data_IF_688514990804
#
_entry.id   IF_688514990804
#
_cell.length_a   1.000
_cell.length_b   1.000
_cell.length_c   1.000
_cell.angle_alpha   90.00
_cell.angle_beta   90.00
_cell.angle_gamma   90.00
#
_symmetry.space_group_name_H-M   'P 1'
#
loop_
_entity.id
_entity.type
_entity.pdbx_description
1 polymer ?
#
# COMPACT_ATOMS: atom_id res chain seq x y z
N UNK A 1 -26.05 11.01 -18.81
CA UNK A 1 -25.06 11.75 -17.79
C UNK A 1 -25.46 10.66 -17.23
N UNK A 2 -24.60 8.78 -17.49
CA UNK A 2 -24.96 7.84 -17.41
C UNK A 2 -23.28 7.44 -16.64
N UNK A 3 -22.84 7.75 -15.55
CA UNK A 3 -21.71 7.18 -14.64
C UNK A 3 -22.01 5.80 -15.54
N UNK A 4 -20.91 5.27 -16.09
CA UNK A 4 -20.39 4.05 -16.36
C UNK A 4 -20.09 3.33 -14.88
N UNK A 5 -20.60 2.59 -14.14
CA UNK A 5 -20.21 1.46 -13.46
C UNK A 5 -20.40 0.38 -13.88
N UNK A 6 -18.67 0.45 -14.27
CA UNK A 6 -18.33 -0.86 -15.09
C UNK A 6 -18.23 -1.66 -13.68
N UNK A 7 -18.84 -2.98 -13.84
CA UNK A 7 -18.28 -4.07 -12.78
C UNK A 7 -16.85 -4.18 -13.13
N UNK A 8 -15.98 -3.78 -12.10
CA UNK A 8 -14.10 -4.10 -11.83
C UNK A 8 -14.46 -5.74 -11.56
N UNK A 9 -14.83 -6.93 -12.71
CA UNK A 9 -14.27 -7.74 -11.81
C UNK A 9 -13.03 -8.25 -12.50
N UNK A 10 -12.42 -9.05 -11.72
CA UNK A 10 -10.83 -8.94 -11.63
C UNK A 10 -10.39 -9.79 -13.15
N UNK A 11 -9.15 -9.56 -13.47
CA UNK A 11 -9.09 -9.23 -14.87
C UNK A 11 -7.82 -10.46 -14.71
N UNK A 12 -6.80 -10.34 -14.46
CA UNK A 12 -5.54 -11.46 -14.55
C UNK A 12 -4.81 -11.04 -12.90
N UNK A 13 -4.37 -12.31 -12.67
CA UNK A 13 -3.73 -12.96 -11.50
C UNK A 13 -2.53 -13.26 -11.58
N UNK A 14 -1.11 -13.35 -10.43
CA UNK A 14 -0.44 -14.28 -10.77
C UNK A 14 0.71 -13.54 -9.15
N UNK A 15 1.76 -14.57 -9.20
CA UNK A 15 2.50 -14.35 -7.81
C UNK A 15 3.62 -14.49 -8.56
N UNK A 16 4.47 -13.96 -8.09
CA UNK A 16 5.91 -13.49 -7.97
C UNK A 16 6.92 -13.48 -6.81
N UNK A 17 7.66 -14.02 -7.04
CA UNK A 17 9.21 -14.64 -5.91
C UNK A 17 8.75 -15.32 -5.08
N UNK A 18 9.60 -16.04 -4.28
CA UNK A 18 10.19 -17.44 -3.27
C UNK A 18 9.61 -16.55 -2.03
N UNK A 19 11.06 -16.38 -1.81
CA UNK A 19 10.95 -15.91 0.02
C UNK A 19 10.13 -14.51 0.06
N UNK A 20 9.71 -13.79 -0.94
CA UNK A 20 9.06 -12.36 -0.74
C UNK A 20 7.74 -12.56 -1.77
N UNK A 21 6.49 -13.61 -1.32
CA UNK A 21 5.80 -13.62 -2.55
C UNK A 21 4.94 -12.42 -2.31
N UNK A 22 4.66 -11.98 -4.04
CA UNK A 22 3.66 -10.81 -4.01
C UNK A 22 2.25 -11.33 -4.96
N UNK A 23 1.53 -11.26 -4.78
CA UNK A 23 0.48 -11.17 -5.32
C UNK A 23 -0.05 -10.39 -5.97
N UNK A 24 -0.26 -10.26 -7.29
CA UNK A 24 -0.54 -8.95 -7.80
C UNK A 24 -1.57 -9.82 -8.29
N UNK A 25 -3.11 -8.33 -8.66
CA UNK A 25 -3.89 -8.43 -9.17
C UNK A 25 -4.48 -7.31 -10.19
N UNK A 26 -4.31 -7.88 -11.27
CA UNK A 26 -4.76 -7.01 -12.26
C UNK A 26 -6.07 -6.17 -12.53
N UNK A 27 -6.89 -5.06 -12.83
CA UNK A 27 -8.15 -4.49 -13.06
C UNK A 27 -8.48 -5.20 -14.88
N UNK A 28 -9.55 -5.91 -15.03
CA UNK A 28 -9.84 -5.49 -16.39
C UNK A 28 -9.33 -4.59 -17.36
N UNK A 29 -9.11 -3.45 -16.79
CA UNK A 29 -9.27 -2.25 -17.52
C UNK A 29 -7.36 -2.21 -18.04
N UNK A 30 -6.68 -3.02 -16.73
CA UNK A 30 -5.58 -3.26 -17.79
C UNK A 30 -5.35 -4.91 -18.65
N UNK A 31 -6.04 -5.79 -18.29
CA UNK A 31 -5.97 -6.80 -19.21
C UNK A 31 -6.58 -6.53 -20.57
N UNK A 32 -7.17 -5.48 -20.59
CA UNK A 32 -7.92 -5.29 -21.86
C UNK A 32 -7.08 -4.20 -23.13
N UNK A 33 -6.10 -3.73 -21.86
CA UNK A 33 -5.45 -2.54 -22.79
C UNK A 33 -4.86 -3.52 -24.33
N UNK A 34 -4.06 -2.22 -24.99
CA UNK A 34 -3.49 -3.25 -26.19
C UNK A 34 -2.33 -3.80 -26.24
N UNK A 35 -1.81 -3.50 -24.92
CA UNK A 35 0.15 -3.23 -24.62
C UNK A 35 -0.28 -4.65 -23.10
N UNK A 36 -1.35 -4.81 -22.93
CA UNK A 36 -1.30 -5.60 -22.14
C UNK A 36 -0.40 -6.80 -21.88
N UNK A 37 -0.11 -7.54 -22.84
CA UNK A 37 0.99 -9.15 -22.70
C UNK A 37 2.67 -7.89 -22.49
N UNK A 38 3.20 -6.79 -23.51
CA UNK A 38 4.03 -6.01 -22.91
C UNK A 38 4.47 -5.43 -21.65
N UNK A 39 2.95 -4.97 -21.25
CA UNK A 39 2.93 -4.43 -19.73
C UNK A 39 3.18 -5.42 -18.83
N UNK A 40 2.42 -6.70 -18.70
CA UNK A 40 2.27 -7.64 -17.62
C UNK A 40 4.02 -8.32 -18.00
N UNK A 41 4.52 -8.32 -18.70
CA UNK A 41 6.10 -8.69 -19.16
C UNK A 41 7.05 -7.69 -18.29
N UNK A 42 6.97 -6.28 -18.29
CA UNK A 42 7.64 -5.24 -18.02
C UNK A 42 7.26 -4.83 -16.34
N UNK A 43 5.83 -5.40 -15.96
CA UNK A 43 5.52 -5.08 -14.80
C UNK A 43 6.19 -6.65 -13.49
N UNK A 44 6.11 -7.48 -14.32
CA UNK A 44 6.61 -9.02 -13.72
C UNK A 44 8.43 -8.46 -13.39
N UNK A 45 8.99 -7.78 -14.04
CA UNK A 45 10.65 -7.77 -14.00
C UNK A 45 10.51 -6.69 -12.70
N UNK A 46 9.69 -5.67 -12.56
CA UNK A 46 10.02 -4.67 -11.71
C UNK A 46 9.35 -5.14 -10.66
N UNK A 47 8.52 -5.63 -10.03
CA UNK A 47 8.50 -6.94 -9.00
C UNK A 47 9.40 -7.57 -9.03
N UNK A 48 9.81 -8.85 -9.61
CA UNK A 48 10.78 -9.44 -9.54
C UNK A 48 12.41 -8.72 -8.92
N UNK A 49 12.70 -7.34 -9.08
CA UNK A 49 13.84 -6.44 -8.72
C UNK A 49 13.37 -6.48 -7.20
N UNK A 50 11.79 -6.15 -6.75
CA UNK A 50 11.64 -5.70 -5.37
C UNK A 50 11.30 -7.41 -4.30
N UNK A 51 11.22 -8.42 -5.31
CA UNK A 51 11.55 -9.74 -4.52
C UNK A 51 12.74 -10.14 -4.03
N UNK A 52 13.62 -10.14 -4.99
CA UNK A 52 15.30 -10.54 -4.83
C UNK A 52 15.86 -8.74 -3.96
N UNK A 53 15.03 -7.62 -3.97
CA UNK A 53 15.85 -6.95 -3.18
C UNK A 53 15.24 -6.69 -1.65
N UNK A 54 14.25 -7.37 -1.08
CA UNK A 54 13.73 -7.46 0.36
C UNK A 54 12.98 -8.32 0.76
N UNK A 55 13.22 -8.99 1.53
CA UNK A 55 11.71 -9.86 1.93
C UNK A 55 10.96 -9.65 3.91
N UNK A 56 10.26 -10.15 3.76
CA UNK A 56 9.79 -10.13 4.79
C UNK A 56 10.31 -11.07 6.24
N UNK A 57 10.58 -10.37 6.93
CA UNK A 57 11.82 -11.53 8.16
C UNK A 57 10.22 -12.32 8.84
N UNK A 58 9.00 -11.85 9.09
CA UNK A 58 7.86 -12.67 9.88
C UNK A 58 6.91 -12.46 8.22
N UNK A 59 7.28 -13.58 7.30
CA UNK A 59 6.08 -14.29 6.64
C UNK A 59 4.61 -14.09 6.99
N UNK A 60 3.78 -13.79 6.54
CA UNK A 60 2.30 -13.71 6.50
C UNK A 60 2.23 -15.52 6.98
N UNK A 61 1.25 -15.64 7.88
CA UNK A 61 0.86 -16.82 8.00
C UNK A 61 -0.70 -17.15 8.08
N UNK A 62 -1.67 -16.22 7.73
CA UNK A 62 -2.72 -15.80 7.21
C UNK A 62 -3.06 -15.17 6.04
N UNK A 63 -3.61 -15.10 5.35
CA UNK A 63 -4.15 -14.61 3.87
C UNK A 63 -4.41 -13.36 4.16
N UNK A 64 -3.73 -12.23 3.57
CA UNK A 64 -3.95 -11.21 3.88
C UNK A 64 -5.49 -10.84 3.28
N UNK A 65 -6.76 -10.08 3.87
CA UNK A 65 -7.46 -9.51 3.99
C UNK A 65 -7.64 -7.87 4.55
N UNK A 66 -8.52 -7.12 3.55
CA UNK A 66 -8.73 -5.62 4.02
C UNK A 66 -10.09 -5.67 4.33
N UNK A 67 -10.09 -4.49 5.61
CA UNK A 67 -11.52 -4.19 5.88
C UNK A 67 -11.99 -3.55 5.08
N UNK A 68 -13.93 -4.47 5.14
CA UNK A 68 -14.29 -3.70 4.44
C UNK A 68 -14.95 -1.98 4.83
N UNK A 69 -15.09 -1.12 3.80
CA UNK A 69 -15.71 0.37 4.05
C UNK A 69 -16.96 0.28 4.32
N UNK A 70 -17.16 1.49 5.17
CA UNK A 70 -18.70 1.70 5.75
C UNK A 70 -18.66 3.20 6.23
N UNK A 71 -19.86 3.74 6.18
CA UNK A 71 -20.60 5.20 7.02
C UNK A 71 -19.86 5.41 8.00
N UNK A 72 -20.37 4.83 8.91
CA UNK A 72 -19.42 5.14 10.64
C UNK A 72 -18.50 3.74 10.79
N UNK A 73 -17.38 4.21 10.61
CA UNK A 73 -16.31 3.86 11.10
C UNK A 73 -15.87 3.70 12.55
N UNK A 74 -16.14 2.76 13.75
CA UNK A 74 -15.31 2.60 14.49
C UNK A 74 -14.19 1.82 15.01
N UNK A 75 -12.95 2.76 15.45
CA UNK A 75 -11.51 1.98 15.93
C UNK A 75 -12.29 1.09 17.10
N UNK A 76 -11.65 0.21 17.09
CA UNK A 76 -12.41 -1.05 17.87
C UNK A 76 -11.35 -1.35 19.93
N UNK A 77 -11.25 -0.99 20.29
CA UNK A 77 -10.86 -0.81 21.66
C UNK A 77 -9.75 -1.84 22.40
N UNK A 78 -10.56 -3.24 22.02
CA UNK A 78 -9.87 -4.21 22.14
C UNK A 78 -8.29 -4.40 21.18
N UNK A 79 -8.86 -3.98 20.35
CA UNK A 79 -8.24 -4.14 18.84
C UNK A 79 -8.16 -2.93 18.32
N UNK A 80 -7.18 -2.33 18.83
CA UNK A 80 -6.85 -0.56 18.52
C UNK A 80 -6.40 -1.11 16.47
N UNK A 81 -6.00 -1.79 15.90
CA UNK A 81 -5.43 -1.39 14.82
C UNK A 81 -6.79 -1.68 13.84
N UNK A 82 -7.93 -2.46 14.67
CA UNK A 82 -9.04 -3.36 13.49
C UNK A 82 -10.34 -2.25 14.07
N UNK A 83 -10.82 -2.08 12.43
CA UNK A 83 -12.54 -0.95 13.32
C UNK A 83 -13.86 -1.99 12.91
N UNK A 84 -14.87 -1.06 13.59
CA UNK A 84 -15.83 -2.17 13.07
C UNK A 84 -17.20 -1.36 12.41
N UNK A 85 -18.29 -2.01 12.35
CA UNK A 85 -19.07 -1.08 11.16
C UNK A 85 -20.50 -1.23 12.11
N UNK A 86 -21.04 -0.49 13.26
CA UNK A 86 -22.14 -0.65 13.74
C UNK A 86 -23.66 -0.40 12.76
N UNK A 87 -23.34 0.32 11.65
CA UNK A 87 -24.44 0.12 10.32
C UNK A 87 -24.21 -0.75 9.47
N UNK A 88 -23.58 -1.73 9.74
CA UNK A 88 -22.80 -2.35 8.28
C UNK A 88 -21.97 -1.34 7.45
N UNK A 89 -21.43 -2.95 6.87
CA UNK A 89 -20.56 -2.55 5.69
C UNK A 89 -21.15 -2.75 4.20
N UNK A 90 -20.30 -1.51 3.64
CA UNK A 90 -20.79 -1.31 2.57
C UNK A 90 -20.94 -2.40 1.21
N UNK A 91 -21.49 -2.57 -0.07
CA UNK A 91 -21.51 -3.85 -0.35
C UNK A 91 -20.46 -3.95 -1.59
N UNK A 92 -19.45 -2.87 -1.42
CA UNK A 92 -18.15 -2.66 -2.01
C UNK A 92 -17.52 -2.11 -1.58
N UNK A 93 -15.96 -2.55 -1.30
CA UNK A 93 -15.00 -1.71 -0.75
C UNK A 93 -14.03 -1.70 -1.48
N UNK A 94 -13.24 -0.30 -1.85
CA UNK A 94 -12.52 0.15 -2.18
C UNK A 94 -11.13 0.92 -1.99
N UNK A 95 -10.14 0.80 -1.91
CA UNK A 95 -8.96 1.40 -2.60
C UNK A 95 -8.07 1.88 -3.27
N UNK A 96 -7.98 3.47 -3.06
CA UNK A 96 -7.51 4.57 -4.09
C UNK A 96 -8.38 4.38 -5.69
N UNK A 97 -9.80 3.90 -5.63
CA UNK A 97 -10.50 3.95 -6.90
C UNK A 97 -10.62 2.29 -6.87
N UNK A 98 -9.75 1.50 -6.72
CA UNK A 98 -9.45 0.23 -7.01
C UNK A 98 -10.80 -0.90 -6.67
N UNK A 99 -11.99 -1.07 -6.88
CA UNK A 99 -12.99 -1.95 -6.10
C UNK A 99 -11.73 -3.29 -5.65
N UNK A 100 -12.04 -3.70 -4.60
CA UNK A 100 -11.50 -5.24 -4.06
C UNK A 100 -12.29 -6.13 -4.42
N UNK A 101 -11.95 -7.40 -4.79
CA UNK A 101 -12.58 -8.78 -4.77
C UNK A 101 -13.17 -8.92 -3.53
N UNK A 102 -14.50 -9.61 -3.38
CA UNK A 102 -14.82 -10.56 -2.26
C UNK A 102 -13.97 -11.02 -1.55
N UNK A 103 -13.17 -11.71 -2.47
CA UNK A 103 -12.03 -13.26 -1.66
C UNK A 103 -10.58 -12.23 -1.20
N UNK A 104 -10.26 -11.28 -1.04
CA UNK A 104 -9.57 -10.23 -0.50
C UNK A 104 -10.52 -9.65 0.46
N UNK A 105 -11.58 -9.44 0.80
CA UNK A 105 -12.59 -8.52 2.41
C UNK A 105 -12.48 -9.55 2.73
N UNK A 106 -12.45 -8.92 3.99
CA UNK A 106 -12.65 -9.57 5.37
C UNK A 106 -14.11 -9.51 5.68
N UNK A 107 -14.35 -10.44 6.68
CA UNK A 107 -16.33 -10.19 7.26
C UNK A 107 -16.45 -9.29 7.70
N UNK A 108 -17.51 -8.30 7.26
CA UNK A 108 -17.80 -7.38 8.28
C UNK A 108 -18.33 -7.66 9.39
N UNK A 109 -17.57 -6.71 9.80
CA UNK A 109 -17.49 -6.93 11.81
C UNK A 109 -18.73 -6.14 12.06
N UNK A 110 -19.46 -6.10 12.83
CA UNK A 110 -20.45 -5.07 13.27
C UNK A 110 -20.31 -4.40 14.59
N UNK A 111 -20.05 -5.03 15.63
CA UNK A 111 -19.53 -4.50 16.76
C UNK A 111 -17.98 -4.72 17.38
N UNK A 112 -17.57 -5.03 18.35
CA UNK A 112 -16.67 -4.88 19.51
C UNK A 112 -16.41 -6.34 19.57
N UNK A 113 -17.52 -6.79 19.93
CA UNK A 113 -17.84 -8.43 20.38
C UNK A 113 -17.92 -9.82 19.44
N UNK A 114 -17.65 -8.99 17.93
CA UNK A 114 -17.78 -9.60 16.62
C UNK A 114 -16.15 -10.64 16.35
N UNK A 115 -15.91 -11.09 17.42
CA UNK A 115 -14.18 -11.45 17.25
C UNK A 115 -14.47 -12.61 16.20
N UNK A 116 -15.40 -13.74 16.16
CA UNK A 116 -15.01 -14.77 15.29
C UNK A 116 -14.65 -14.41 13.55
N UNK A 117 -15.30 -12.97 13.26
CA UNK A 117 -14.99 -12.65 11.69
C UNK A 117 -13.21 -11.80 11.93
N UNK A 118 -12.75 -12.15 13.30
CA UNK A 118 -11.09 -11.59 12.85
C UNK A 118 -10.66 -12.96 12.49
N UNK A 119 -10.72 -14.26 12.73
CA UNK A 119 -10.24 -15.28 12.89
C UNK A 119 -10.56 -15.95 11.12
N UNK A 120 -10.40 -15.25 10.05
CA UNK A 120 -10.19 -15.93 8.98
C UNK A 120 -9.05 -16.38 8.32
N UNK A 121 -8.98 -17.57 9.46
CA UNK A 121 -7.58 -17.93 8.86
C UNK A 121 -7.67 -18.98 7.56
N UNK A 122 -7.70 -18.47 6.16
CA UNK A 122 -6.69 -19.69 5.17
C UNK A 122 -5.18 -18.88 5.16
N UNK A 123 -4.78 -20.14 5.27
CA UNK A 123 -3.33 -20.42 4.69
C UNK A 123 -2.97 -19.17 3.79
N UNK A 124 -1.78 -18.22 4.26
CA UNK A 124 -1.01 -17.70 3.46
C UNK A 124 -0.34 -17.81 2.35
N UNK A 125 -1.02 -17.70 0.83
CA UNK A 125 -0.25 -17.80 -0.29
C UNK A 125 0.57 -17.26 -0.52
N UNK A 126 0.89 -15.22 0.12
CA UNK A 126 1.53 -14.63 -0.22
C UNK A 126 1.76 -13.47 0.88
N UNK A 127 3.06 -13.02 0.58
CA UNK A 127 2.82 -11.69 2.13
C UNK A 127 2.56 -10.50 1.75
N UNK A 128 2.32 -10.34 0.38
CA UNK A 128 1.99 -9.19 -0.30
C UNK A 128 0.84 -9.14 -1.17
N UNK A 129 0.02 -8.49 -1.04
CA UNK A 129 -1.35 -8.28 -2.10
C UNK A 129 -1.24 -7.41 -2.60
N UNK A 130 -1.17 -6.93 -4.23
CA UNK A 130 -0.81 -5.75 -4.88
C UNK A 130 -1.93 -5.76 -6.01
N UNK A 131 -2.92 -4.42 -5.51
CA UNK A 131 -3.99 -4.38 -7.02
C UNK A 131 -3.28 -3.21 -7.64
N UNK A 132 -3.63 -3.47 -9.18
CA UNK A 132 -3.14 -2.99 -10.00
C UNK A 132 -4.35 -2.37 -11.25
N UNK A 133 -4.10 -1.15 -11.55
CA UNK A 133 -5.31 -0.61 -12.08
C UNK A 133 -4.91 0.48 -13.00
N UNK A 134 -5.70 1.22 -14.35
CA UNK A 134 -5.45 2.37 -15.01
C UNK A 134 -6.36 3.35 -14.31
N UNK A 135 -5.66 4.38 -14.56
CA UNK A 135 -6.59 5.68 -14.42
C UNK A 135 -8.09 5.66 -12.99
N UNK A 136 -7.18 4.88 -12.18
CA UNK A 136 -8.02 4.61 -11.31
C UNK A 136 -8.85 5.94 -10.21
N UNK A 137 -7.87 6.97 -9.37
CA UNK A 137 -8.15 8.16 -9.17
C UNK A 137 -7.02 8.47 -9.31
N UNK A 138 -7.74 10.41 -9.17
CA UNK A 138 -6.29 11.53 -9.13
C UNK A 138 -5.45 11.22 -9.78
N UNK A 139 -4.84 10.40 -11.12
CA UNK A 139 -4.31 10.97 -12.21
C UNK A 139 -4.18 12.47 -12.96
N UNK A 140 -3.56 13.15 -12.26
CA UNK A 140 -3.21 14.30 -13.11
C UNK A 140 -3.16 14.06 -14.55
N UNK A 141 -2.29 15.37 -15.48
CA UNK A 141 -1.74 15.13 -16.67
C UNK A 141 -0.61 14.81 -16.94
N UNK A 142 -0.07 15.32 -15.75
CA UNK A 142 1.37 14.96 -15.55
C UNK A 142 1.88 13.73 -14.64
N UNK A 143 1.20 13.07 -14.41
CA UNK A 143 1.41 11.86 -13.06
C UNK A 143 1.27 10.54 -14.16
N UNK A 144 2.54 9.98 -13.95
CA UNK A 144 2.94 8.55 -14.62
C UNK A 144 2.11 7.38 -14.32
N UNK A 145 2.25 7.76 -13.25
CA UNK A 145 1.54 6.64 -12.07
C UNK A 145 1.42 6.68 -10.56
N UNK A 146 0.74 6.05 -9.41
CA UNK A 146 0.89 6.62 -8.41
C UNK A 146 0.50 5.21 -7.80
N UNK A 147 0.88 4.90 -6.49
CA UNK A 147 0.79 4.18 -5.04
C UNK A 147 0.29 4.81 -4.36
N UNK A 148 -0.87 3.49 -3.59
CA UNK A 148 -1.17 4.05 -2.20
C UNK A 148 -1.79 2.62 -1.16
N UNK A 149 -1.42 2.63 -0.20
CA UNK A 149 -1.39 1.61 0.96
C UNK A 149 -2.60 1.37 1.49
N UNK A 150 -3.29 0.25 1.05
CA UNK A 150 -4.67 -0.37 1.22
C UNK A 150 -4.68 -0.84 3.05
N UNK A 151 -3.41 -1.60 3.25
CA UNK A 151 -3.92 -2.27 4.75
C UNK A 151 -1.99 -2.45 5.09
N UNK A 152 -2.39 -2.45 6.40
CA UNK A 152 -0.96 -2.49 7.49
C UNK A 152 -0.94 -3.59 7.95
N UNK A 153 -0.14 -4.55 8.76
CA UNK A 153 -0.33 -5.65 9.49
C UNK A 153 -0.20 -5.27 11.02
N UNK A 154 -1.18 -5.47 11.50
CA UNK A 154 -1.79 -5.53 12.60
C UNK A 154 -0.70 -5.24 14.37
N UNK A 155 0.28 -6.35 13.82
CA UNK A 155 0.95 -6.66 14.51
C UNK A 155 2.65 -6.27 14.33
N UNK A 156 2.86 -6.27 12.84
CA UNK A 156 4.42 -5.55 11.97
C UNK A 156 4.37 -4.77 11.96
N UNK A 157 2.96 -3.95 11.68
CA UNK A 157 3.17 -2.54 11.17
C UNK A 157 3.97 -2.65 9.74
N UNK A 158 3.83 -3.59 9.12
CA UNK A 158 4.68 -4.02 7.46
C UNK A 158 2.82 -3.37 6.41
N UNK A 159 3.36 -2.89 5.13
CA UNK A 159 2.17 -2.96 4.53
C UNK A 159 2.04 -4.17 4.22
N UNK A 160 0.72 -4.63 4.25
CA UNK A 160 0.65 -6.04 3.19
C UNK A 160 0.20 -5.97 1.98
N UNK A 161 -1.03 -4.87 1.68
CA UNK A 161 -1.77 -4.82 0.88
C UNK A 161 -1.32 -3.17 0.05
N UNK A 162 -1.33 -3.07 -1.20
CA UNK A 162 -1.39 -1.49 -1.84
C UNK A 162 -1.96 -1.62 -3.27
N UNK A 163 -1.91 -0.82 -3.74
CA UNK A 163 -2.80 -0.22 -5.31
C UNK A 163 -1.62 0.66 -5.74
N UNK A 164 -1.20 0.42 -6.90
CA UNK A 164 -1.18 1.08 -8.50
C UNK A 164 -1.63 1.33 -9.23
N UNK A 165 -2.37 2.76 -9.41
CA UNK A 165 -2.80 3.12 -10.88
C UNK A 165 -2.10 3.42 -11.46
N UNK A 166 -1.40 3.18 -12.77
CA UNK A 166 -1.18 3.50 -13.87
C UNK A 166 -2.19 4.43 -14.81
N UNK A 167 -1.01 5.95 -14.60
CA UNK A 167 -1.89 6.67 -15.48
C UNK A 167 -1.40 6.84 -17.29
N UNK A 168 -0.30 8.28 -16.99
CA UNK A 168 0.44 8.03 -18.60
C UNK A 168 1.78 7.48 -18.78
N UNK A 169 1.78 6.53 -17.85
CA UNK A 169 2.97 5.58 -18.23
C UNK A 169 2.86 4.40 -19.13
N UNK A 170 1.73 4.21 -19.46
CA UNK A 170 1.41 3.23 -20.18
C UNK A 170 1.52 3.79 -21.46
N UNK A 171 1.41 5.27 -22.09
CA UNK A 171 1.87 5.69 -23.10
C UNK A 171 3.38 5.35 -23.66
N UNK A 172 4.38 5.38 -22.76
CA UNK A 172 6.03 5.41 -22.63
C UNK A 172 6.24 4.11 -23.25
N UNK A 173 5.03 2.91 -22.61
CA UNK A 173 5.61 1.55 -22.72
C UNK A 173 6.31 0.89 -23.88
N UNK A 174 5.82 1.67 -25.13
CA UNK A 174 6.31 0.86 -26.83
C UNK A 174 7.85 1.49 -27.19
N UNK A 175 7.96 2.77 -26.87
CA UNK A 175 8.85 4.03 -26.81
C UNK A 175 10.00 3.33 -25.74
N UNK A 176 9.87 3.34 -24.91
CA UNK A 176 10.65 3.32 -23.81
C UNK A 176 10.18 2.12 -22.46
N UNK A 177 9.99 0.86 -22.47
CA UNK A 177 10.00 -0.46 -21.08
C UNK A 177 10.64 0.09 -20.01
N UNK A 178 12.27 0.91 -20.34
CA UNK A 178 12.84 0.41 -19.61
C UNK A 178 11.89 1.53 -18.25
N UNK A 179 11.90 2.98 -19.17
CA UNK A 179 11.28 3.78 -18.34
C UNK A 179 9.99 3.63 -17.58
N UNK A 180 9.24 2.70 -18.05
CA UNK A 180 7.83 2.36 -17.58
C UNK A 180 8.03 1.21 -16.24
N UNK A 181 9.56 0.15 -16.36
CA UNK A 181 9.79 -0.48 -15.50
C UNK A 181 10.11 0.01 -14.18
N UNK A 182 11.06 1.33 -14.51
CA UNK A 182 11.73 2.33 -13.38
C UNK A 182 10.88 2.62 -12.83
N UNK A 183 10.03 3.78 -13.40
CA UNK A 183 8.35 4.23 -12.83
C UNK A 183 7.69 3.14 -11.83
N UNK A 184 7.75 2.33 -12.18
CA UNK A 184 6.57 0.86 -11.38
C UNK A 184 7.53 0.09 -10.34
N UNK A 185 8.70 0.43 -10.88
CA UNK A 185 9.90 0.02 -9.35
C UNK A 185 9.61 1.26 -8.01
N UNK A 186 9.63 2.60 -8.82
CA UNK A 186 9.54 3.51 -8.10
C UNK A 186 8.60 3.42 -7.33
N UNK A 187 6.67 3.40 -8.12
CA UNK A 187 5.62 2.82 -7.45
C UNK A 187 5.50 1.92 -6.18
N UNK A 188 6.02 0.72 -6.49
CA UNK A 188 6.19 -0.23 -5.27
C UNK A 188 6.96 0.13 -4.22
N UNK A 189 7.86 0.98 -4.51
CA UNK A 189 8.74 1.46 -2.86
C UNK A 189 7.31 2.23 -2.14
N UNK A 190 6.81 2.96 -3.00
CA UNK A 190 5.89 3.83 -2.10
C UNK A 190 4.85 2.40 -1.60
N UNK A 191 4.40 1.28 -2.06
CA UNK A 191 3.74 0.56 -1.75
C UNK A 191 4.29 -0.07 -0.35
N UNK A 192 5.34 -0.74 -0.29
CA UNK A 192 6.12 -1.40 0.40
C UNK A 192 6.42 0.02 1.61
N UNK A 193 5.81 1.07 1.86
CA UNK A 193 6.40 1.75 3.17
C UNK A 193 7.83 2.63 2.87
N UNK A 194 8.34 2.85 2.22
CA UNK A 194 9.09 3.88 1.49
C UNK A 194 8.45 5.47 1.59
N UNK A 195 7.96 5.65 1.91
CA UNK A 195 7.27 6.98 2.47
C UNK A 195 7.23 7.70 3.96
N UNK A 196 6.93 9.34 3.14
CA UNK A 196 7.44 9.92 4.83
C UNK A 196 5.82 9.48 6.11
N UNK A 197 4.67 9.07 5.74
CA UNK A 197 3.72 8.77 6.79
C UNK A 197 3.75 7.32 7.46
N UNK A 198 5.06 6.94 6.55
CA UNK A 198 4.82 5.13 7.03
C UNK A 198 6.51 5.17 7.83
N UNK A 199 7.33 6.21 8.03
CA UNK A 199 8.88 6.46 9.07
C UNK A 199 8.34 6.11 10.27
N UNK A 200 7.18 6.73 10.92
CA UNK A 200 6.73 6.39 12.09
C UNK A 200 6.66 4.63 12.66
N UNK A 201 6.42 3.87 11.64
CA UNK A 201 5.58 2.82 12.14
C UNK A 201 6.90 1.81 12.13
N UNK A 202 7.97 2.26 11.49
CA UNK A 202 9.24 1.42 11.53
C UNK A 202 9.76 0.98 12.59
N UNK A 203 10.70 -0.19 12.53
CA UNK A 203 11.00 -1.56 13.82
C UNK A 203 12.23 -1.30 14.03
N UNK A 204 13.12 -1.67 14.83
CA UNK A 204 14.00 -2.32 15.08
C UNK A 204 14.20 -3.65 14.76
N UNK A 205 15.08 -4.06 14.35
CA UNK A 205 15.93 -5.36 14.51
C UNK A 205 14.91 -6.22 14.85
N UNK A 206 14.70 -6.29 16.26
CA UNK A 206 14.32 -7.43 17.18
C UNK A 206 12.52 -7.23 16.95
N UNK A 207 12.20 -6.22 16.17
CA UNK A 207 10.95 -6.02 16.21
C UNK A 207 10.04 -5.04 16.49
N UNK A 208 10.61 -4.42 17.66
CA UNK A 208 10.12 -3.28 18.86
C UNK A 208 9.79 -2.15 17.62
N UNK A 209 8.55 -1.04 18.17
CA UNK A 209 8.67 0.05 17.11
C UNK A 209 9.66 0.98 17.54
N UNK A 210 10.24 1.72 16.63
CA UNK A 210 11.14 3.03 16.60
C UNK A 210 10.38 4.01 17.79
N UNK A 211 9.33 3.94 16.98
CA UNK A 211 9.01 5.24 17.48
C UNK A 211 7.63 4.49 18.65
N UNK A 212 7.68 5.45 20.34
CA UNK A 212 6.82 4.96 21.50
C UNK A 212 5.22 4.94 20.52
N UNK A 213 4.85 4.05 21.58
CA UNK A 213 3.56 3.71 21.33
C UNK A 213 2.00 3.77 21.97
N UNK A 214 1.37 4.34 21.59
CA UNK A 214 0.49 4.65 22.41
C UNK A 214 -0.59 3.88 23.30
N UNK A 215 -0.76 3.35 24.37
CA UNK A 215 -0.62 2.17 25.29
C UNK A 215 -2.13 1.55 24.63
N UNK A 216 -2.95 2.54 24.52
CA UNK A 216 -4.44 2.43 24.28
C UNK A 216 -4.98 2.28 22.62
N UNK A 217 -4.08 3.18 22.20
CA UNK A 217 -4.39 2.58 20.41
C UNK A 217 -3.21 2.14 19.63
N UNK A 218 -2.59 1.14 20.25
CA UNK A 218 -1.30 1.21 19.41
C UNK A 218 -0.78 2.07 18.75
N UNK A 219 -0.99 2.95 17.97
CA UNK A 219 -0.42 3.89 17.12
C UNK A 219 0.81 4.90 17.65
N UNK A 220 2.03 5.46 16.10
CA UNK A 220 2.76 5.93 17.67
C UNK A 220 2.54 7.02 18.00
N UNK A 221 2.99 7.42 18.93
CA UNK A 221 2.19 8.91 19.85
C UNK A 221 2.97 10.32 19.42
N UNK A 222 3.85 10.30 18.79
CA UNK A 222 4.67 11.70 18.37
C UNK A 222 3.20 12.44 17.63
N UNK A 223 3.52 13.79 17.61
CA UNK A 223 2.69 14.91 17.22
C UNK A 223 2.17 14.90 15.70
N UNK A 224 1.27 15.51 15.03
CA UNK A 224 1.39 16.22 13.03
C UNK A 224 2.76 16.56 12.94
N UNK A 225 3.78 16.22 12.34
CA UNK A 225 5.08 16.62 11.38
C UNK A 225 3.92 17.93 9.98
N UNK A 226 4.64 18.36 9.96
CA UNK A 226 4.22 19.85 9.08
C UNK A 226 3.76 19.24 7.47
N UNK A 227 4.47 18.14 7.34
CA UNK A 227 3.94 17.18 5.99
C UNK A 227 3.05 16.04 6.01
N UNK A 228 1.90 16.43 7.11
CA UNK A 228 0.14 15.42 6.79
C UNK A 228 0.54 14.03 7.47
N UNK A 229 1.96 14.04 8.13
CA UNK A 229 1.93 12.92 8.90
C UNK A 229 2.24 12.47 10.10
N UNK A 230 2.31 11.75 10.74
CA UNK A 230 2.62 11.65 12.20
C UNK A 230 4.68 11.52 12.14
N UNK A 231 5.12 12.28 13.20
CA UNK A 231 6.50 12.78 13.70
C UNK A 231 6.77 11.48 13.81
N UNK A 232 8.37 10.89 12.69
CA UNK A 232 8.85 9.56 13.29
C UNK A 232 9.94 10.05 14.57
N UNK A 233 10.45 9.42 15.24
CA UNK A 233 11.18 9.37 16.17
C UNK A 233 12.71 9.86 15.99
N UNK A 234 13.05 10.32 16.45
CA UNK A 234 14.66 10.89 16.07
C UNK A 234 15.87 9.75 15.45
N UNK A 235 15.22 8.50 16.20
CA UNK A 235 16.75 7.17 16.26
C UNK A 235 16.00 6.81 14.53
N UNK A 236 14.79 7.45 13.60
CA UNK A 236 14.34 7.19 12.59
C UNK A 236 14.61 7.94 11.26
N UNK A 237 14.86 9.27 11.90
CA UNK A 237 14.84 10.38 11.09
C UNK A 237 15.41 11.46 11.53
N UNK A 238 16.45 12.19 11.27
CA UNK A 238 16.78 13.39 12.18
C UNK A 238 17.22 14.07 11.04
N UNK A 239 16.51 15.32 11.63
CA UNK A 239 16.56 16.77 10.68
C UNK A 239 18.50 17.34 11.18
N UNK A 240 19.05 17.30 10.04
CA UNK A 240 20.19 17.56 10.52
C UNK A 240 20.50 19.22 9.60
N UNK A 241 21.36 20.25 9.84
CA UNK A 241 21.91 21.20 9.14
C UNK A 241 22.91 20.78 8.54
N UNK A 242 23.25 21.36 7.13
CA UNK A 242 23.62 21.43 6.26
C UNK A 242 24.18 22.10 5.89
N UNK A 243 25.77 22.94 5.55
CA UNK A 243 26.36 23.29 4.26
C UNK A 243 26.03 23.23 2.93
N UNK A 244 24.83 24.14 2.13
CA UNK A 244 25.17 23.66 0.72
C UNK A 244 25.65 24.86 -0.04
N UNK A 245 26.78 23.96 -0.57
CA UNK A 245 27.56 25.36 -2.17
C UNK A 245 26.84 24.60 -2.82
N UNK A 246 26.63 26.10 -3.58
CA UNK A 246 25.80 26.76 -4.90
C UNK A 246 26.62 27.42 -6.06
N UNK A 247 26.44 27.92 -7.43
CA UNK A 247 27.54 28.65 -7.77
C UNK A 247 26.76 30.15 -6.87
N UNK A 248 25.82 29.97 -6.87
CA UNK A 248 24.70 31.81 -6.19
C UNK A 248 25.75 31.98 -4.80
N UNK A 249 25.97 30.61 -4.13
CA UNK A 249 26.34 30.77 -2.71
C UNK A 249 26.32 29.47 -2.00
N UNK A 250 26.86 29.98 -0.55
CA UNK A 250 26.51 28.83 0.48
C UNK A 250 25.37 29.06 1.33
N UNK A 251 24.84 28.25 1.34
CA UNK A 251 23.05 28.26 2.46
C UNK A 251 23.34 26.98 3.24
N UNK A 252 22.92 27.36 4.74
CA UNK A 252 22.46 26.75 5.80
C UNK A 252 21.44 26.63 5.57
N UNK A 253 21.05 24.52 5.29
CA UNK A 253 19.84 24.14 5.30
C UNK A 253 19.72 23.28 6.31
N UNK A 254 18.30 23.17 7.03
CA UNK A 254 17.71 22.15 7.52
C UNK A 254 17.25 21.10 6.41
N UNK A 255 17.66 19.59 6.61
CA UNK A 255 17.45 18.86 6.06
C UNK A 255 16.90 17.45 6.82
N UNK A 256 16.54 15.99 6.33
CA UNK A 256 16.79 15.19 6.57
C UNK A 256 18.02 14.25 6.74
#
# INVERSE_FOLDING_TARGET
TKHNKRNMQQGDEFIVGDKFRIQVVMSEGIKNHIFFRKFKKVFKKAVNFWTKAIHPKIQSKHQILIERKCSLRVRSKTLPQSHYCPNGCNATTECSGFQIPEKYLKDCRLSENDMSKINVTKPADADFVLFVGLNLTSCSKRTLARADICQQDSETDRPVSATISICSAVDNLENNQNKVKKIIIHELAHCFGFRYSMLPYLRYENGDPRTRRNNLTRQPELGKHVNEGLEADQNTIKYVWREWQTPAGTWRMKRV
#
